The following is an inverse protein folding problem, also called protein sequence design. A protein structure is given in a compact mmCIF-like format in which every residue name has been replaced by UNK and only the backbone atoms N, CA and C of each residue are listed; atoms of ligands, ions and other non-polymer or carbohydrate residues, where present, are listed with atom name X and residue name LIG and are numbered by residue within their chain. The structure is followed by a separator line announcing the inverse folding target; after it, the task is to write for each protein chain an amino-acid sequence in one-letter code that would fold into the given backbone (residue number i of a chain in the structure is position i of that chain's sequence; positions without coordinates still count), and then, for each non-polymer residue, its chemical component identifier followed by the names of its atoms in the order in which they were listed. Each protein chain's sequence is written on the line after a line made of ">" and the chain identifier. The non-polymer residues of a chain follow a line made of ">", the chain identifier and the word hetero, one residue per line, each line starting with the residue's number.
data_IF_818607076345
#
_entry.id   IF_818607076345
#
_cell.length_a   1.000
_cell.length_b   1.000
_cell.length_c   1.000
_cell.angle_alpha   90.00
_cell.angle_beta   90.00
_cell.angle_gamma   90.00
#
_symmetry.space_group_name_H-M   'P 1'
#
loop_
_entity.id
_entity.type
_entity.pdbx_description
1 polymer ?
#
# COMPACT_ATOMS: atom_id res chain seq x y z
N UNK A 1 12.03 -5.73 -11.20
CA UNK A 1 10.61 -4.71 -11.32
C UNK A 1 10.26 -5.28 -12.29
N UNK A 2 8.60 -5.30 -12.23
CA UNK A 2 7.75 -5.76 -13.47
C UNK A 2 7.56 -4.42 -14.53
N UNK A 3 7.46 -3.36 -13.56
CA UNK A 3 6.68 -2.30 -14.21
C UNK A 3 7.85 -1.01 -13.94
N UNK A 4 7.40 -0.02 -14.36
CA UNK A 4 8.79 1.02 -14.53
C UNK A 4 9.65 1.23 -12.82
N UNK A 5 8.84 0.80 -11.81
CA UNK A 5 9.21 0.32 -10.78
C UNK A 5 8.61 0.21 -9.69
N UNK A 6 8.77 -0.96 -8.87
CA UNK A 6 7.96 -1.55 -8.14
C UNK A 6 7.96 -1.15 -6.40
N UNK A 7 7.52 -0.84 -5.43
CA UNK A 7 7.46 -1.01 -4.34
C UNK A 7 8.21 -1.88 -3.47
N UNK A 8 8.61 -1.88 -2.42
CA UNK A 8 9.17 -2.92 -1.69
C UNK A 8 9.11 -2.72 0.20
N UNK A 9 8.80 -3.75 0.75
CA UNK A 9 8.76 -3.57 2.35
C UNK A 9 9.94 -4.40 2.56
N UNK A 10 10.56 -4.43 3.40
CA UNK A 10 11.36 -4.88 4.33
C UNK A 10 11.68 -4.85 6.12
N UNK A 11 11.87 -6.15 6.44
CA UNK A 11 11.45 -6.14 7.91
C UNK A 11 13.17 -6.72 8.36
N UNK A 12 13.30 -6.11 9.30
CA UNK A 12 14.89 -6.30 9.72
C UNK A 12 14.37 -6.74 11.71
N UNK A 13 15.49 -7.33 11.81
CA UNK A 13 15.62 -7.67 13.59
C UNK A 13 16.24 -6.53 14.32
N UNK A 14 15.98 -6.13 15.36
CA UNK A 14 16.95 -5.17 16.78
C UNK A 14 18.15 -5.27 16.49
N UNK A 15 18.29 -6.58 15.96
CA UNK A 15 20.38 -6.95 16.06
C UNK A 15 20.66 -6.36 14.27
N UNK A 16 19.67 -5.86 13.21
CA UNK A 16 20.01 -5.73 11.91
C UNK A 16 19.84 -7.35 11.14
N UNK A 17 19.48 -8.30 11.62
CA UNK A 17 19.16 -9.41 11.07
C UNK A 17 17.59 -9.39 10.40
N UNK A 18 18.19 -9.30 8.56
CA UNK A 18 17.18 -10.25 8.30
C UNK A 18 16.17 -10.50 7.97
N UNK A 19 14.91 -10.43 7.99
CA UNK A 19 13.47 -11.47 8.79
C UNK A 19 12.62 -11.73 7.28
N UNK A 20 12.71 -11.08 6.43
CA UNK A 20 11.89 -10.87 5.15
C UNK A 20 12.15 -9.89 4.70
N UNK A 21 11.37 -10.07 3.12
CA UNK A 21 11.51 -8.53 2.40
C UNK A 21 10.26 -9.43 1.29
N UNK A 22 9.33 -8.41 1.22
CA UNK A 22 8.23 -8.07 0.06
C UNK A 22 8.21 -7.19 -1.05
N UNK A 23 7.28 -6.75 -2.08
CA UNK A 23 7.06 -6.55 -3.36
C UNK A 23 5.84 -6.35 -3.70
N UNK A 24 5.44 -5.49 -3.89
CA UNK A 24 4.19 -4.65 -4.76
C UNK A 24 4.51 -5.19 -6.40
N UNK A 25 4.49 -5.82 -6.72
CA UNK A 25 4.52 -5.49 -8.50
C UNK A 25 3.38 -5.03 -9.34
N UNK A 26 3.53 -4.80 -10.27
CA UNK A 26 2.62 -3.98 -11.41
C UNK A 26 2.93 -3.46 -12.84
N UNK A 27 1.96 -3.02 -13.47
CA UNK A 27 2.64 -2.82 -14.84
C UNK A 27 3.11 -1.18 -15.25
N UNK A 28 3.02 -0.70 -13.93
CA UNK A 28 3.14 0.95 -13.98
C UNK A 28 4.37 1.28 -13.11
N UNK A 29 3.91 2.16 -12.48
CA UNK A 29 4.80 2.75 -11.30
C UNK A 29 3.85 2.40 -9.78
N UNK A 30 4.71 1.81 -8.83
CA UNK A 30 4.43 2.03 -7.65
C UNK A 30 5.12 2.25 -6.87
N UNK A 31 4.95 3.13 -5.94
CA UNK A 31 5.59 4.28 -4.74
C UNK A 31 5.21 3.66 -3.10
N UNK A 32 6.01 3.26 -2.47
CA UNK A 32 5.86 3.41 -1.26
C UNK A 32 6.38 4.54 -0.27
N UNK A 33 5.31 5.22 0.60
CA UNK A 33 6.06 6.29 0.73
C UNK A 33 6.36 6.10 2.06
N UNK A 34 4.93 5.62 2.79
CA UNK A 34 5.17 5.83 4.20
C UNK A 34 4.93 4.59 4.46
N UNK A 35 5.23 4.31 6.39
CA UNK A 35 5.02 3.02 6.59
C UNK A 35 4.68 2.91 8.34
N UNK A 36 3.39 2.74 8.89
CA UNK A 36 3.51 2.27 9.92
C UNK A 36 3.17 0.84 10.49
N UNK A 37 3.61 0.47 11.83
CA UNK A 37 3.52 -0.82 12.88
C UNK A 37 2.72 -0.46 13.84
N UNK A 38 1.62 -1.68 14.24
CA UNK A 38 0.76 -2.21 15.23
C UNK A 38 1.48 -2.74 15.94
N UNK A 39 1.05 -2.80 17.72
CA UNK A 39 1.78 -3.58 18.59
C UNK A 39 1.63 -5.22 18.41
N UNK A 40 1.18 -5.61 17.32
CA UNK A 40 1.07 -6.94 16.61
C UNK A 40 2.22 -7.22 15.67
N UNK A 41 2.45 -6.52 15.41
CA UNK A 41 3.50 -6.47 14.44
C UNK A 41 2.90 -6.57 12.50
N UNK A 42 1.88 -5.87 12.33
CA UNK A 42 0.88 -5.87 11.58
C UNK A 42 1.24 -4.26 11.13
N UNK A 43 2.11 -4.40 9.63
CA UNK A 43 2.20 -3.68 8.74
C UNK A 43 1.70 -2.77 7.84
N UNK A 44 1.58 -1.31 7.84
CA UNK A 44 0.60 -0.74 6.97
C UNK A 44 1.41 -0.06 6.29
N UNK A 45 1.13 0.12 4.81
CA UNK A 45 1.65 0.99 4.15
C UNK A 45 0.60 2.16 3.19
N UNK A 46 1.55 3.25 3.11
CA UNK A 46 0.56 4.02 1.91
C UNK A 46 1.42 4.50 0.88
N UNK A 47 1.01 4.49 -0.23
CA UNK A 47 1.37 5.40 -1.14
C UNK A 47 0.95 5.60 -2.64
N UNK A 48 1.33 5.71 -3.65
CA UNK A 48 0.94 5.76 -4.89
C UNK A 48 1.31 4.58 -5.82
N UNK A 49 -0.11 4.44 -7.26
CA UNK A 49 0.32 3.23 -7.78
C UNK A 49 -0.07 3.89 -9.15
N UNK A 50 0.16 3.40 -10.32
CA UNK A 50 -0.27 3.53 -11.74
C UNK A 50 -0.70 2.23 -12.13
N UNK A 51 -2.07 1.89 -12.96
CA UNK A 51 -2.18 1.42 -13.68
C UNK A 51 -2.73 0.22 -13.42
N UNK A 52 -1.85 -0.76 -12.81
CA UNK A 52 -2.65 -1.95 -12.02
C UNK A 52 -1.33 -2.65 -11.31
N UNK A 53 -1.74 -3.04 -9.92
CA UNK A 53 -0.62 -3.52 -9.51
C UNK A 53 -1.46 -4.78 -7.94
N UNK A 54 -0.49 -5.66 -8.32
CA UNK A 54 -0.43 -6.82 -6.98
C UNK A 54 -0.14 -6.26 -5.98
N UNK A 55 -1.02 -6.17 -4.82
CA UNK A 55 -0.77 -6.28 -3.02
C UNK A 55 -0.83 -6.93 -2.18
N UNK A 56 -0.36 -8.45 -3.16
CA UNK A 56 -0.53 -9.63 -2.39
C UNK A 56 1.13 -10.01 -3.07
N UNK A 57 1.64 -10.31 -1.72
CA UNK A 57 3.06 -10.42 -2.11
C UNK A 57 3.15 -12.35 -2.20
N UNK A 58 2.16 -12.55 -1.97
CA UNK A 58 2.19 -14.37 -2.45
C UNK A 58 2.03 -14.68 -3.19
N UNK A 59 1.45 -15.96 -3.57
CA UNK A 59 1.24 -16.45 -4.56
C UNK A 59 0.05 -16.57 -4.83
N UNK A 60 -0.92 -16.35 -4.26
CA UNK A 60 -1.80 -15.11 -4.80
C UNK A 60 -2.20 -13.88 -5.12
N UNK A 61 -3.35 -13.76 -6.06
CA UNK A 61 -3.54 -12.08 -6.84
C UNK A 61 -4.22 -11.14 -6.02
N UNK A 62 -4.36 -10.40 -5.82
CA UNK A 62 -4.82 -9.10 -4.96
C UNK A 62 -5.15 -8.25 -5.81
N UNK A 63 -5.43 -7.82 -7.25
CA UNK A 63 -5.18 -6.46 -8.12
C UNK A 63 -5.97 -5.47 -7.68
N UNK A 64 -5.52 -4.10 -7.98
CA UNK A 64 -6.09 -3.03 -7.90
C UNK A 64 -5.99 -2.40 -9.04
N UNK A 65 -7.01 -1.38 -9.50
CA UNK A 65 -6.53 -0.73 -10.85
C UNK A 65 -6.64 0.98 -10.88
N UNK A 66 -5.76 1.76 -10.98
CA UNK A 66 -5.96 2.76 -10.82
C UNK A 66 -7.04 3.55 -11.88
N UNK A 67 -7.28 4.72 -11.92
CA UNK A 67 -8.68 4.88 -12.70
C UNK A 67 -8.07 6.47 -13.03
N UNK A 68 -6.72 7.08 -12.21
CA UNK A 68 -6.92 8.12 -13.43
C UNK A 68 -5.58 8.35 -13.79
N UNK A 69 -4.65 8.91 -12.97
CA UNK A 69 -3.09 9.38 -13.35
C UNK A 69 -2.00 8.64 -12.33
N UNK A 70 -2.64 8.72 -10.87
CA UNK A 70 -2.35 7.69 -9.82
C UNK A 70 -3.30 7.63 -9.07
N UNK A 71 -3.55 6.54 -8.14
CA UNK A 71 -4.27 6.29 -7.16
C UNK A 71 -3.27 6.26 -5.74
N UNK A 72 -4.12 6.47 -4.96
CA UNK A 72 -3.87 6.16 -3.43
C UNK A 72 -3.98 4.46 -3.03
N UNK A 73 -2.92 4.04 -2.43
CA UNK A 73 -3.00 2.95 -1.88
C UNK A 73 -3.03 2.67 -0.21
N UNK A 74 -3.29 1.70 0.48
CA UNK A 74 -3.45 1.66 2.07
C UNK A 74 -3.39 0.00 1.62
N UNK A 75 -2.38 -0.59 2.74
CA UNK A 75 -2.19 -2.27 2.14
C UNK A 75 -1.93 -2.55 3.80
N UNK A 76 -2.66 -3.94 4.33
CA UNK A 76 -1.97 -4.21 5.57
C UNK A 76 -1.40 -5.82 4.94
N UNK A 77 0.20 -6.05 5.22
CA UNK A 77 0.21 -7.32 5.63
C UNK A 77 0.82 -7.81 7.06
N UNK A 78 0.22 -9.45 7.36
CA UNK A 78 0.50 -9.19 8.93
C UNK A 78 2.20 -9.10 9.45
N UNK A 79 2.50 -9.78 10.82
CA UNK A 79 4.10 -9.82 11.18
C UNK A 79 4.72 -10.44 10.08
N UNK A 80 4.21 -11.85 9.92
CA UNK A 80 5.03 -12.41 8.74
C UNK A 80 5.46 -11.97 7.68
N UNK A 81 4.63 -10.81 7.21
CA UNK A 81 4.73 -10.38 5.51
C UNK A 81 3.23 -10.68 5.01
N UNK A 82 3.02 -12.11 5.50
CA UNK A 82 1.65 -11.87 4.55
C UNK A 82 0.51 -11.08 4.05
N UNK A 83 0.20 -11.26 3.31
CA UNK A 83 -1.21 -10.24 2.83
C UNK A 83 -2.58 -10.09 3.87
N UNK A 84 -2.74 -8.99 3.97
CA UNK A 84 -4.21 -9.16 4.94
C UNK A 84 -5.10 -8.43 4.32
N UNK A 85 -4.96 -7.11 3.72
CA UNK A 85 -6.17 -6.56 2.94
C UNK A 85 -5.30 -5.30 2.32
N UNK A 86 -5.45 -5.07 0.96
CA UNK A 86 -5.53 -3.85 0.32
C UNK A 86 -6.51 -2.85 -0.45
N UNK A 87 -6.46 -1.43 -0.23
CA UNK A 87 -7.51 -0.74 -0.65
C UNK A 87 -7.13 0.33 -1.23
N UNK A 88 -7.59 0.84 -2.64
CA UNK A 88 -7.20 2.04 -3.36
C UNK A 88 -8.22 3.01 -3.21
N UNK A 89 -7.93 4.25 -3.01
CA UNK A 89 -9.09 5.31 -3.03
C UNK A 89 -8.62 6.42 -5.04
N UNK A 90 -9.93 5.97 -4.86
CA UNK A 90 -10.01 6.30 -7.22
C UNK A 90 -10.41 7.78 -7.25
N UNK A 91 -9.65 8.18 -7.78
CA UNK A 91 -10.42 9.66 -8.66
C UNK A 91 -9.92 9.88 -9.98
N UNK A 92 -10.17 10.69 -10.88
CA UNK A 92 -9.52 11.52 -12.13
C UNK A 92 -8.99 11.81 -12.30
N UNK A 93 -7.91 12.63 -10.98
CA UNK A 93 -6.23 13.34 -11.64
C UNK A 93 -5.44 12.49 -10.65
N UNK A 94 -4.85 13.04 -10.28
CA UNK A 94 -3.19 12.91 -9.37
C UNK A 94 -3.64 12.61 -7.92
N UNK A 95 -3.08 11.52 -7.14
CA UNK A 95 -3.33 11.50 -5.96
C UNK A 95 -2.31 10.80 -5.31
N UNK A 96 -1.71 11.13 -4.18
CA UNK A 96 -0.75 10.20 -3.31
C UNK A 96 -1.17 10.07 -1.92
N UNK A 97 -0.70 9.12 -1.44
CA UNK A 97 -1.05 9.01 0.22
C UNK A 97 0.34 9.31 0.72
N UNK A 98 0.37 10.59 2.04
CA UNK A 98 1.89 10.89 2.05
C UNK A 98 2.03 10.39 3.56
N UNK A 99 0.67 10.13 4.09
CA UNK A 99 0.66 9.33 5.96
C UNK A 99 0.20 8.04 6.23
N UNK A 100 0.12 7.61 7.31
CA UNK A 100 -0.13 6.51 7.67
C UNK A 100 -0.12 6.45 9.20
N UNK A 101 -1.02 5.73 9.82
CA UNK A 101 -0.75 5.73 11.28
C UNK A 101 -1.82 4.67 11.78
N UNK A 102 -1.73 4.36 12.78
CA UNK A 102 -2.18 2.92 13.24
C UNK A 102 -2.19 3.41 14.82
N UNK A 103 -3.92 3.17 15.39
CA UNK A 103 -4.16 3.42 16.50
C UNK A 103 -4.15 2.51 17.54
N UNK A 104 -3.65 1.83 18.83
CA UNK A 104 -4.15 0.89 19.44
C UNK A 104 -4.92 -0.22 19.46
N UNK A 105 -6.06 0.04 18.89
CA UNK A 105 -6.79 -0.65 18.52
C UNK A 105 -7.22 -1.16 17.01
N UNK A 106 -6.16 -1.00 16.61
CA UNK A 106 -5.63 -1.12 15.23
C UNK A 106 -6.58 -0.34 14.18
N UNK A 107 -7.45 0.35 14.09
CA UNK A 107 -7.63 1.48 13.08
C UNK A 107 -6.86 2.36 12.44
N UNK A 108 -7.01 2.40 11.16
CA UNK A 108 -6.20 3.09 10.17
C UNK A 108 -6.45 4.21 9.76
N UNK A 109 -5.38 5.29 10.09
CA UNK A 109 -5.43 6.60 9.21
C UNK A 109 -4.82 6.99 8.34
N UNK A 110 -5.21 7.80 7.28
CA UNK A 110 -3.98 7.97 6.23
C UNK A 110 -4.45 9.71 5.56
N UNK A 111 -3.43 9.65 5.59
CA UNK A 111 -3.38 11.40 4.97
C UNK A 111 -2.84 11.55 3.10
N UNK A 112 -2.55 12.56 3.03
CA UNK A 112 -2.23 12.84 1.22
C UNK A 112 -3.32 13.76 0.57
N UNK A 113 -2.81 13.56 -0.58
CA UNK A 113 -3.56 14.79 -1.20
C UNK A 113 -4.27 13.97 -2.80
N UNK A 114 -4.86 15.04 -3.09
CA UNK A 114 -5.89 14.31 -4.71
C UNK A 114 -6.18 15.44 -4.96
N UNK A 115 -6.24 15.55 -7.04
CA UNK A 115 -6.51 16.25 -7.70
C UNK A 115 -8.10 15.88 -8.22
N UNK A 116 -9.10 16.46 -8.79
CA UNK A 116 -10.16 15.84 -9.01
C UNK A 116 -11.17 15.37 -8.45
N UNK A 117 -12.14 14.86 -9.45
CA UNK A 117 -13.09 13.99 -8.12
C UNK A 117 -12.15 12.90 -7.08
N UNK A 118 -12.93 12.67 -6.52
CA UNK A 118 -12.20 11.64 -5.67
C UNK A 118 -12.81 10.90 -4.87
N UNK A 119 -13.13 9.33 -4.79
CA UNK A 119 -14.09 8.57 -4.13
C UNK A 119 -12.86 8.01 -2.90
N UNK A 120 -13.40 8.09 -1.44
CA UNK A 120 -12.40 8.04 -0.49
C UNK A 120 -12.79 6.69 0.47
N UNK A 121 -13.80 6.27 -0.39
CA UNK A 121 -14.65 4.52 0.43
C UNK A 121 -14.76 3.29 -0.87
N UNK A 122 -13.82 2.70 -0.69
CA UNK A 122 -13.25 2.12 -1.66
C UNK A 122 -14.11 0.30 -1.88
N UNK A 123 -15.09 1.12 -0.89
CA UNK A 123 -16.15 -0.32 -0.75
C UNK A 123 -17.47 0.14 -1.11
N UNK A 124 -17.56 1.62 -1.33
CA UNK A 124 -18.76 2.06 -2.04
C UNK A 124 -18.96 1.81 -3.70
N UNK A 125 -19.58 0.73 -4.31
CA UNK A 125 -19.15 0.73 -5.47
C UNK A 125 -21.02 0.13 -6.03
#
# INVERSE_FOLDING_TARGET
>A
SSGSSDAFITKYDKNGNFVWARKFSGSDEIRGLRIAVDKLGNVYTTGSFEGTADFNPGFASNILTSSGNTDVFVSKLDSTGSYVWAKSFSGTGMSRGLGVEVDDQGNVYTTGFFQGNFDFDPMDW
#
